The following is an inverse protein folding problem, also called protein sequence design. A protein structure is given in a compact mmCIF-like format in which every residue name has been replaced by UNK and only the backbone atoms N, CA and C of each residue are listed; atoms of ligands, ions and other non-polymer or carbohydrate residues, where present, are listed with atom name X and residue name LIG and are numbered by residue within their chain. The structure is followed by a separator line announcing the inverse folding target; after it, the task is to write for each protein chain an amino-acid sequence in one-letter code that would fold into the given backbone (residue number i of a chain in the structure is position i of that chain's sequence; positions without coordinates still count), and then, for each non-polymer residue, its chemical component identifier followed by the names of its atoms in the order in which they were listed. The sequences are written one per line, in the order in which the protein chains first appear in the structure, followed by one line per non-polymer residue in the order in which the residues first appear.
data_IF_902010145946
#
_entry.id   IF_902010145946
#
_cell.length_a   1.000
_cell.length_b   1.000
_cell.length_c   1.000
_cell.angle_alpha   90.00
_cell.angle_beta   90.00
_cell.angle_gamma   90.00
#
_symmetry.space_group_name_H-M   'P 1'
#
loop_
_entity.id
_entity.type
_entity.pdbx_description
1 polymer ?
#
# COMPACT_ATOMS: atom_id res chain seq x y z
N UNK A 1 15.18 8.30 -8.35
CA UNK A 1 15.68 7.71 -7.61
C UNK A 1 16.29 6.26 -6.89
N UNK A 2 17.06 5.49 -7.59
CA UNK A 2 17.43 4.61 -7.09
C UNK A 2 17.38 3.67 -5.80
N UNK A 3 16.08 4.11 -5.09
CA UNK A 3 16.02 3.81 -3.62
C UNK A 3 14.68 2.62 -3.65
N UNK A 4 14.70 2.06 -2.32
CA UNK A 4 13.85 1.11 -2.35
C UNK A 4 12.69 0.66 -2.68
N UNK A 5 11.86 1.76 -2.69
CA UNK A 5 10.42 1.67 -4.33
C UNK A 5 10.76 1.05 -5.54
N UNK A 6 11.99 1.38 -6.11
CA UNK A 6 11.74 0.16 -7.34
C UNK A 6 12.30 -1.31 -7.17
N UNK A 7 11.42 -2.11 -6.47
CA UNK A 7 11.34 -3.90 -5.86
C UNK A 7 11.27 -4.67 -7.44
N UNK A 8 11.07 -4.18 -8.64
CA UNK A 8 11.01 -4.80 -10.08
C UNK A 8 12.60 -6.04 -9.86
N UNK A 9 12.58 -7.31 -9.99
CA UNK A 9 13.39 -8.37 -9.41
C UNK A 9 14.23 -8.85 -8.43
N UNK A 10 13.72 -7.84 -7.55
CA UNK A 10 14.49 -8.11 -6.33
C UNK A 10 13.85 -9.37 -5.49
N UNK A 11 14.95 -10.49 -4.81
CA UNK A 11 14.50 -11.27 -4.39
C UNK A 11 14.40 -11.37 -2.58
N UNK A 12 14.20 -12.60 -1.88
CA UNK A 12 14.52 -12.35 -0.65
C UNK A 12 12.97 -11.84 0.32
N UNK A 13 11.64 -11.67 -0.22
CA UNK A 13 10.78 -10.80 0.82
C UNK A 13 10.01 -12.36 1.05
N UNK A 14 10.13 -13.38 0.70
CA UNK A 14 8.64 -14.55 1.02
C UNK A 14 7.76 -14.82 0.28
N UNK A 15 6.69 -15.82 0.81
CA UNK A 15 5.48 -15.78 0.25
C UNK A 15 4.04 -14.77 0.31
N UNK A 16 3.64 -14.39 -0.98
CA UNK A 16 2.39 -13.48 -0.44
C UNK A 16 1.59 -14.41 0.17
N UNK A 17 0.77 -13.63 1.23
CA UNK A 17 -0.14 -14.21 1.78
C UNK A 17 -1.69 -13.12 2.05
N UNK A 18 -2.21 -13.53 0.70
CA UNK A 18 -3.17 -12.28 0.41
C UNK A 18 -4.46 -13.10 1.82
N UNK A 19 -5.03 -11.97 2.38
CA UNK A 19 -6.76 -11.70 3.17
C UNK A 19 -7.58 -11.86 1.88
N UNK A 20 -8.39 -13.29 1.97
CA UNK A 20 -9.39 -13.47 1.33
C UNK A 20 -10.44 -12.48 1.31
N UNK A 21 -10.35 -11.47 2.69
CA UNK A 21 -11.40 -10.85 2.98
C UNK A 21 -11.38 -9.22 3.16
N UNK A 22 -10.02 -9.45 2.48
CA UNK A 22 -9.33 -7.77 2.33
C UNK A 22 -10.47 -6.70 2.17
N UNK A 23 -10.47 -5.48 2.50
CA UNK A 23 -11.14 -4.23 2.36
C UNK A 23 -10.40 -3.17 2.55
N UNK A 24 -10.97 -1.98 1.40
CA UNK A 24 -10.02 -1.02 0.88
C UNK A 24 -9.40 -0.30 2.18
N UNK A 25 -9.92 -0.58 3.27
CA UNK A 25 -9.34 0.45 4.14
C UNK A 25 -10.05 -0.43 5.76
N UNK A 26 -9.25 -0.86 6.51
CA UNK A 26 -9.05 -1.40 7.68
C UNK A 26 -9.66 -0.75 9.03
N UNK A 27 -9.36 0.98 8.58
CA UNK A 27 -9.67 1.90 9.93
C UNK A 27 -9.90 2.97 8.72
N UNK A 28 -10.72 4.15 9.73
CA UNK A 28 -11.74 5.19 9.30
C UNK A 28 -10.73 5.99 8.88
N UNK A 29 -9.35 6.26 9.48
CA UNK A 29 -8.32 7.21 9.32
C UNK A 29 -7.76 7.15 8.19
N UNK A 30 -7.80 5.68 7.71
CA UNK A 30 -6.92 5.60 6.22
C UNK A 30 -7.82 6.25 4.80
N UNK A 31 -9.28 6.49 4.64
CA UNK A 31 -10.06 6.67 4.73
C UNK A 31 -9.90 8.25 4.64
N UNK A 32 -9.98 8.57 5.18
CA UNK A 32 -9.64 10.34 5.69
C UNK A 32 -8.66 10.66 4.99
N UNK A 33 -7.24 10.03 5.29
CA UNK A 33 -5.52 10.30 4.41
C UNK A 33 -5.81 10.16 3.46
N UNK A 34 -6.59 9.31 2.62
CA UNK A 34 -6.32 9.12 0.91
C UNK A 34 -6.95 10.41 0.47
N UNK A 35 -8.73 10.51 1.23
CA UNK A 35 -9.34 12.03 0.47
C UNK A 35 -8.72 13.00 0.79
N UNK A 36 -7.74 13.68 1.88
CA UNK A 36 -6.71 14.81 2.13
C UNK A 36 -5.71 14.68 0.43
N UNK A 37 -5.28 13.23 0.70
CA UNK A 37 -4.10 13.74 -0.40
C UNK A 37 -4.57 13.59 -1.66
N UNK A 38 -6.01 13.07 -1.90
CA UNK A 38 -6.80 13.45 -3.41
C UNK A 38 -7.07 13.99 -3.55
N UNK A 39 -7.57 15.35 -2.84
CA UNK A 39 -7.84 16.92 -2.57
C UNK A 39 -6.82 17.47 -2.63
N UNK A 40 -5.61 17.81 -2.77
CA UNK A 40 -4.51 18.79 -2.60
C UNK A 40 -4.11 18.65 -4.29
N UNK A 41 -4.29 17.43 -4.58
CA UNK A 41 -3.86 17.73 -5.93
C UNK A 41 -2.67 18.19 -6.54
#
# INVERSE_FOLDING_TARGET
MNGVHDMGGMDGFGKVAPDPHEVPFHADWQARSFALNRVMG
#
